data_IF_499235850115
#
_entry.id   IF_499235850115
#
_cell.length_a   1.000
_cell.length_b   1.000
_cell.length_c   1.000
_cell.angle_alpha   90.00
_cell.angle_beta   90.00
_cell.angle_gamma   90.00
#
_symmetry.space_group_name_H-M   'P 1'
#
loop_
_entity.id
_entity.type
_entity.pdbx_description
1 polymer ?
#
# COMPACT_ATOMS: atom_id res chain seq x y z
N UNK A 1 -7.16 22.41 -16.33
CA UNK A 1 -7.00 23.01 -14.62
C UNK A 1 -7.07 21.93 -13.90
N UNK A 2 -6.03 20.88 -13.70
CA UNK A 2 -6.50 20.01 -12.86
C UNK A 2 -6.54 20.25 -11.34
N UNK A 3 -7.33 19.85 -10.25
CA UNK A 3 -7.66 20.22 -9.11
C UNK A 3 -6.37 19.44 -8.58
N UNK A 4 -5.40 19.91 -7.85
CA UNK A 4 -4.08 18.80 -7.11
C UNK A 4 -5.19 18.49 -6.14
N UNK A 5 -5.25 17.07 -5.82
CA UNK A 5 -6.35 16.78 -4.62
C UNK A 5 -5.26 16.79 -3.78
N UNK A 6 -5.33 18.22 -2.35
CA UNK A 6 -4.51 18.14 -1.34
C UNK A 6 -3.39 17.07 -1.00
N UNK A 7 -2.52 16.55 -1.14
CA UNK A 7 -1.26 15.99 -0.11
C UNK A 7 -2.16 15.42 1.11
N UNK A 8 -2.91 14.71 1.90
CA UNK A 8 -3.44 14.38 2.86
C UNK A 8 -2.72 14.28 3.92
N UNK A 9 -2.30 15.29 4.51
CA UNK A 9 -1.56 15.58 5.39
C UNK A 9 -2.39 15.13 6.83
N UNK A 10 -1.31 14.13 7.20
CA UNK A 10 -1.47 12.69 8.35
C UNK A 10 -1.95 11.72 7.48
N UNK A 11 -2.18 10.96 5.92
CA UNK A 11 -2.30 9.82 5.61
C UNK A 11 -1.52 8.91 4.96
N UNK A 12 -1.36 7.57 5.11
CA UNK A 12 -0.08 7.09 4.23
C UNK A 12 -0.64 6.67 2.81
N UNK A 13 -0.35 7.56 1.84
CA UNK A 13 -0.62 7.21 0.50
C UNK A 13 -0.17 5.94 0.26
N UNK A 14 0.92 5.31 0.69
CA UNK A 14 1.70 4.04 -0.04
C UNK A 14 1.52 3.19 1.15
N UNK A 15 2.58 2.18 1.03
CA UNK A 15 2.88 0.80 1.72
C UNK A 15 1.75 -0.23 1.27
N UNK A 16 2.19 -1.23 0.60
CA UNK A 16 0.93 -1.98 -0.33
C UNK A 16 2.43 -3.03 -0.34
N UNK A 17 3.60 -3.41 0.27
CA UNK A 17 4.06 -4.44 -0.11
C UNK A 17 4.30 -5.27 1.51
N UNK A 18 3.61 -6.53 1.31
CA UNK A 18 3.58 -7.45 2.92
C UNK A 18 4.98 -7.59 3.78
N UNK A 19 5.98 -8.00 3.29
CA UNK A 19 7.36 -7.91 3.51
C UNK A 19 7.60 -6.63 4.36
N UNK A 20 7.67 -5.59 3.62
CA UNK A 20 7.73 -4.52 4.18
C UNK A 20 6.97 -3.95 5.63
N UNK A 21 5.37 -4.49 5.17
CA UNK A 21 4.59 -4.46 6.29
C UNK A 21 5.31 -5.30 7.93
N UNK A 22 5.57 -6.35 7.40
CA UNK A 22 6.24 -7.13 8.71
C UNK A 22 7.04 -6.77 9.12
N UNK A 23 8.09 -6.10 8.47
CA UNK A 23 8.95 -5.27 8.49
C UNK A 23 8.91 -4.30 9.71
N UNK A 24 8.01 -3.70 9.70
CA UNK A 24 7.62 -2.07 10.35
C UNK A 24 6.90 -3.01 11.48
N UNK A 25 6.06 -3.55 11.27
CA UNK A 25 5.04 -4.10 12.41
C UNK A 25 5.69 -5.10 13.85
N UNK A 26 6.92 -5.61 13.11
CA UNK A 26 8.00 -6.51 13.95
C UNK A 26 9.24 -5.50 14.92
N UNK A 27 9.19 -4.03 14.57
CA UNK A 27 10.06 -3.35 15.21
C UNK A 27 9.37 -2.50 16.00
N UNK A 28 9.33 -2.74 17.43
CA UNK A 28 8.41 -1.21 18.19
C UNK A 28 9.44 0.03 17.81
N UNK A 29 10.31 0.28 17.61
CA UNK A 29 10.88 1.45 17.22
C UNK A 29 10.01 2.38 15.84
N UNK A 30 9.71 1.87 15.20
CA UNK A 30 9.17 1.80 13.65
C UNK A 30 7.80 2.50 13.79
N UNK A 31 7.08 2.64 15.01
CA UNK A 31 5.95 3.48 15.32
C UNK A 31 4.68 2.67 14.18
N UNK A 32 4.61 1.72 14.37
CA UNK A 32 3.87 0.70 13.48
C UNK A 32 2.98 0.09 13.98
N UNK A 33 1.39 0.53 14.26
CA UNK A 33 0.17 -0.15 15.09
C UNK A 33 -0.84 -0.68 14.01
N UNK A 34 -0.88 -1.76 13.95
CA UNK A 34 -1.80 -2.55 13.13
C UNK A 34 -2.99 -2.39 14.13
N UNK A 35 -4.39 -1.96 12.99
CA UNK A 35 -5.75 -1.91 13.60
C UNK A 35 -6.99 -2.91 13.08
N UNK A 36 -6.20 -4.12 12.34
CA UNK A 36 -7.53 -5.23 12.06
C UNK A 36 -7.00 -5.08 10.62
N UNK A 37 -8.17 -6.08 9.87
CA UNK A 37 -8.43 -6.33 8.43
C UNK A 37 -9.89 -5.80 7.87
N UNK A 38 -9.97 -5.51 6.98
CA UNK A 38 -11.55 -5.24 6.69
C UNK A 38 -12.08 -6.13 5.49
N UNK A 39 -11.04 -6.68 4.33
CA UNK A 39 -11.73 -7.34 3.59
C UNK A 39 -10.24 -8.35 3.17
N UNK A 40 -10.63 -10.02 2.96
CA UNK A 40 -10.04 -11.02 2.42
C UNK A 40 -10.27 -11.57 1.42
N UNK A 41 -9.72 -11.17 0.07
CA UNK A 41 -9.64 -11.80 -0.96
C UNK A 41 -8.90 -12.66 -1.46
N UNK A 42 -9.27 -13.99 -2.33
CA UNK A 42 -8.84 -15.27 -3.03
C UNK A 42 -7.32 -15.37 -2.35
N UNK A 43 -7.38 -15.46 -0.43
CA UNK A 43 -6.41 -15.44 0.02
C UNK A 43 -5.09 -14.68 -0.24
N UNK A 44 -5.11 -14.46 -0.76
CA UNK A 44 -3.71 -13.37 -1.39
C UNK A 44 -3.43 -11.67 -1.11
N UNK A 45 -5.23 -11.41 -1.11
CA UNK A 45 -4.93 -10.11 -1.26
C UNK A 45 -6.02 -9.69 0.22
N UNK A 46 -5.35 -8.79 1.21
CA UNK A 46 -6.19 -8.22 2.03
C UNK A 46 -5.87 -6.37 2.30
N UNK A 47 -7.37 -6.44 2.46
CA UNK A 47 -7.39 -4.75 2.87
C UNK A 47 -7.21 -4.39 4.67
N UNK A 48 -6.00 -3.73 4.95
CA UNK A 48 -5.61 -3.56 6.40
C UNK A 48 -5.80 -1.96 6.60
N UNK A 49 -5.81 -1.72 8.28
CA UNK A 49 -5.91 -0.67 8.81
C UNK A 49 -4.89 -0.22 10.03
N UNK A 50 -4.32 0.59 9.87
CA UNK A 50 -3.54 0.66 10.48
C UNK A 50 -2.03 2.27 10.62
N UNK A 51 -1.77 2.27 11.52
CA UNK A 51 -0.86 3.99 11.93
C UNK A 51 0.98 3.53 11.59
N UNK A 52 0.94 5.17 11.17
CA UNK A 52 2.28 4.34 11.20
C UNK A 52 3.08 6.10 11.22
N UNK A 53 3.69 6.29 11.91
CA UNK A 53 4.41 7.57 12.27
C UNK A 53 3.34 8.35 12.71
N UNK A 54 2.44 8.47 13.60
CA UNK A 54 1.28 9.17 13.81
C UNK A 54 -0.21 9.32 12.89
N UNK A 55 0.20 8.34 11.48
CA UNK A 55 -0.15 9.05 10.38
C UNK A 55 -1.15 7.28 10.19
N UNK A 56 -2.67 7.65 10.13
CA UNK A 56 -3.88 6.86 10.11
C UNK A 56 -3.90 6.32 8.58
N UNK A 57 -3.59 5.09 8.66
CA UNK A 57 -3.72 4.63 6.84
C UNK A 57 -5.28 3.78 6.76
N UNK A 58 -6.66 4.27 6.53
CA UNK A 58 -8.37 4.11 7.10
C UNK A 58 -8.51 2.67 6.15
N UNK A 59 -7.43 2.42 5.10
CA UNK A 59 -7.80 1.00 4.09
C UNK A 59 -6.31 1.20 3.29
N UNK A 60 -6.05 0.45 3.40
CA UNK A 60 -4.54 -0.21 2.60
C UNK A 60 -4.33 -1.72 2.26
N UNK A 61 -5.04 -2.17 0.27
CA UNK A 61 -5.02 -3.09 0.14
C UNK A 61 -3.48 -3.83 -0.40
N UNK A 62 -2.55 -5.02 0.22
CA UNK A 62 -1.49 -5.90 -0.02
C UNK A 62 -2.04 -7.04 -0.32
N UNK A 63 -0.84 -7.16 -1.11
CA UNK A 63 -0.80 -8.80 -1.33
C UNK A 63 -0.25 -9.59 -0.70
N UNK A 64 -0.62 -10.38 0.34
CA UNK A 64 -0.20 -11.20 1.35
C UNK A 64 0.44 -12.73 0.94
N UNK A 65 1.84 -12.95 1.19
CA UNK A 65 2.10 -14.44 0.85
C UNK A 65 3.12 -14.22 -0.30
N UNK A 66 2.71 -13.26 -1.02
CA UNK A 66 3.52 -13.17 -2.50
C UNK A 66 4.73 -13.24 -2.23
N UNK A 67 5.96 -13.24 -3.44
CA UNK A 67 7.18 -12.94 -3.23
C UNK A 67 7.48 -11.62 -3.90
N UNK A 68 8.55 -10.87 -3.00
CA UNK A 68 8.73 -9.57 -3.92
C UNK A 68 9.16 -9.75 -5.36
N UNK A 69 9.26 -10.73 -6.03
CA UNK A 69 9.38 -10.74 -7.10
C UNK A 69 7.86 -10.97 -8.50
N UNK A 70 7.04 -11.53 -7.56
CA UNK A 70 5.85 -11.33 -8.39
C UNK A 70 5.24 -9.88 -8.35
N UNK A 71 5.21 -9.63 -6.79
CA UNK A 71 5.20 -8.07 -6.93
C UNK A 71 5.33 -7.00 -7.84
N UNK A 72 6.66 -7.28 -8.13
CA UNK A 72 7.65 -6.50 -8.89
C UNK A 72 6.96 -6.87 -10.46
N UNK A 73 6.86 -8.13 -11.20
CA UNK A 73 6.21 -7.97 -12.26
C UNK A 73 5.07 -7.61 -12.40
N UNK A 74 4.12 -8.12 -11.64
CA UNK A 74 2.68 -7.47 -11.97
C UNK A 74 2.69 -6.37 -12.11
N UNK A 75 3.35 -5.86 -11.42
CA UNK A 75 3.21 -3.86 -11.13
C UNK A 75 3.80 -3.48 -12.40
N UNK A 76 4.76 -3.90 -12.81
CA UNK A 76 5.77 -3.83 -13.89
C UNK A 76 4.99 -4.28 -15.32
N UNK A 77 4.40 -5.25 -15.52
CA UNK A 77 3.03 -5.63 -16.67
C UNK A 77 2.38 -4.65 -16.45
N UNK A 78 1.90 -4.49 -15.52
CA UNK A 78 0.59 -3.52 -15.53
C UNK A 78 1.45 -1.83 -15.65
N UNK A 79 2.23 -1.59 -15.96
CA UNK A 79 2.84 -0.12 -16.12
C UNK A 79 2.98 -0.20 -17.76
N UNK A 80 3.51 -1.13 -18.08
CA UNK A 80 3.80 -1.50 -19.19
C UNK A 80 2.57 -1.39 -20.23
N UNK A 81 1.33 -2.05 -20.19
CA UNK A 81 0.28 -2.38 -20.52
C UNK A 81 -0.59 -0.98 -20.40
N UNK A 82 0.12 -0.01 -19.75
CA UNK A 82 -1.01 1.01 -19.78
C UNK A 82 0.03 2.46 -20.36
N UNK A 83 0.94 1.93 -21.13
CA UNK A 83 1.83 2.94 -21.81
C UNK A 83 1.41 3.68 -22.90
N UNK A 84 1.08 5.06 -22.58
CA UNK A 84 0.63 5.90 -23.41
C UNK A 84 -0.91 6.36 -23.28
N UNK A 85 -1.55 5.64 -22.08
CA UNK A 85 -2.84 6.60 -21.51
C UNK A 85 -2.65 7.89 -20.71
N UNK A 86 -3.06 8.80 -20.47
CA UNK A 86 -2.52 9.82 -19.50
C UNK A 86 -1.34 9.33 -17.91
N UNK A 87 -0.50 9.76 -17.39
CA UNK A 87 0.42 9.44 -16.55
C UNK A 87 -0.52 10.21 -15.54
N UNK A 88 -0.66 9.33 -14.58
CA UNK A 88 -1.59 9.86 -12.75
C UNK A 88 -0.64 11.61 -12.89
N UNK A 89 -1.74 12.62 -12.74
CA UNK A 89 -0.97 13.72 -12.52
C UNK A 89 -0.52 13.53 -11.10
N UNK A 90 1.18 13.48 -10.54
CA UNK A 90 1.01 13.15 -8.84
C UNK A 90 1.11 14.91 -8.65
#
# INVERSE_FOLDING_TARGET
MGSRKPEKRGEVSGLHNWVRFYELERNSTKQFEYKGFIVKRGEVMASLKFTWKGALKKSGSLLVGTSPEYDMALYTMCFLSRRGKELCEV
#
